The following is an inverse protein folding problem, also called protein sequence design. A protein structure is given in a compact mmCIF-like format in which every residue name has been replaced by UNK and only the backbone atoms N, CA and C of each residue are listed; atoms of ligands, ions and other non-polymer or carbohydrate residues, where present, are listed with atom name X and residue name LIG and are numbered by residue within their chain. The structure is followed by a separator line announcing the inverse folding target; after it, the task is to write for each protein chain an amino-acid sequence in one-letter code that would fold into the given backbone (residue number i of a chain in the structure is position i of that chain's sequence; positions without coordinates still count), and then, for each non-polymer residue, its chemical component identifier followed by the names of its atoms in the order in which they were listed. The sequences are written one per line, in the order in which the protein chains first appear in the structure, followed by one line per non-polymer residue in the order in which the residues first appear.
data_IF_010984014741
#
_entry.id   IF_010984014741
#
_cell.length_a   1.000
_cell.length_b   1.000
_cell.length_c   1.000
_cell.angle_alpha   90.00
_cell.angle_beta   90.00
_cell.angle_gamma   90.00
#
_symmetry.space_group_name_H-M   'P 1'
#
loop_
_entity.id
_entity.type
_entity.pdbx_description
1 polymer ?
#
# COMPACT_ATOMS: atom_id res chain seq x y z
N UNK A 1 3.65 -15.79 -48.56
CA UNK A 1 2.31 -15.30 -47.74
C UNK A 1 1.82 -16.77 -47.61
N UNK A 2 1.13 -16.69 -46.22
CA UNK A 2 0.85 -15.60 -45.43
C UNK A 2 1.52 -15.63 -43.91
N UNK A 3 1.59 -14.87 -43.27
CA UNK A 3 2.00 -14.79 -41.71
C UNK A 3 1.23 -15.64 -40.69
N UNK A 4 1.62 -16.67 -39.87
CA UNK A 4 0.84 -17.19 -38.67
C UNK A 4 0.24 -16.03 -38.03
N UNK A 5 -0.97 -16.66 -38.02
CA UNK A 5 -2.01 -15.80 -37.31
C UNK A 5 -1.72 -15.93 -35.55
N UNK A 6 -1.14 -15.15 -35.17
CA UNK A 6 -1.56 -14.62 -33.79
C UNK A 6 -2.66 -15.09 -33.11
N UNK A 7 -3.01 -16.36 -32.49
CA UNK A 7 -4.44 -16.54 -31.59
C UNK A 7 -4.45 -15.64 -30.73
N UNK A 8 -5.33 -14.88 -31.46
CA UNK A 8 -5.67 -13.79 -30.25
C UNK A 8 -7.10 -14.80 -29.64
N UNK A 9 -6.62 -15.11 -28.38
CA UNK A 9 -7.80 -15.61 -27.54
C UNK A 9 -8.65 -14.95 -27.62
N UNK A 10 -9.52 -14.76 -28.17
CA UNK A 10 -11.28 -14.22 -27.89
C UNK A 10 -11.64 -14.81 -26.34
N UNK A 11 -11.11 -13.75 -25.81
CA UNK A 11 -12.04 -14.08 -24.39
C UNK A 11 -13.33 -13.31 -24.65
N UNK A 12 -14.19 -14.30 -24.48
CA UNK A 12 -15.76 -13.69 -24.60
C UNK A 12 -15.88 -12.57 -24.00
N UNK A 13 -17.11 -11.52 -24.62
CA UNK A 13 -17.24 -10.39 -23.56
C UNK A 13 -17.73 -10.75 -22.51
N UNK A 14 -17.53 -10.31 -21.31
CA UNK A 14 -18.06 -10.61 -19.82
C UNK A 14 -19.26 -10.59 -20.08
N UNK A 15 -20.22 -11.88 -19.69
CA UNK A 15 -21.79 -11.90 -19.13
C UNK A 15 -22.25 -11.31 -17.77
N UNK A 16 -23.06 -10.40 -18.00
CA UNK A 16 -22.86 -8.76 -17.40
C UNK A 16 -23.59 -9.20 -15.57
N UNK A 17 -24.84 -10.54 -16.50
CA UNK A 17 -25.43 -11.32 -15.02
C UNK A 17 -24.46 -12.11 -14.58
N UNK A 18 -23.13 -12.21 -14.97
CA UNK A 18 -22.41 -13.32 -14.16
C UNK A 18 -21.36 -12.86 -13.73
N UNK A 19 -20.79 -12.97 -12.38
CA UNK A 19 -19.35 -12.42 -11.84
C UNK A 19 -18.81 -13.74 -11.97
N UNK A 20 -18.86 -14.88 -12.01
CA UNK A 20 -18.00 -15.96 -11.96
C UNK A 20 -17.41 -16.46 -13.54
N UNK A 21 -16.40 -16.50 -13.92
CA UNK A 21 -15.28 -17.32 -15.11
C UNK A 21 -15.52 -15.46 -15.60
N UNK A 22 -15.68 -14.69 -15.64
CA UNK A 22 -15.88 -13.22 -16.26
C UNK A 22 -14.58 -12.51 -15.63
N UNK A 23 -13.76 -11.91 -16.70
CA UNK A 23 -12.82 -10.72 -16.77
C UNK A 23 -13.91 -9.00 -16.04
N UNK A 24 -14.27 -8.85 -14.87
CA UNK A 24 -14.83 -7.96 -14.39
C UNK A 24 -14.18 -6.86 -14.17
N UNK A 25 -14.27 -5.50 -14.42
CA UNK A 25 -13.60 -4.58 -13.66
C UNK A 25 -13.45 -4.31 -12.58
N UNK A 26 -12.48 -4.13 -11.44
CA UNK A 26 -12.29 -3.81 -10.02
C UNK A 26 -13.67 -2.78 -9.55
N UNK A 27 -14.18 -3.58 -8.63
CA UNK A 27 -15.38 -2.95 -7.96
C UNK A 27 -14.93 -1.41 -7.21
N UNK A 28 -13.92 -0.83 -6.92
CA UNK A 28 -13.29 0.33 -6.62
C UNK A 28 -12.70 1.32 -7.58
N UNK A 29 -12.29 0.29 -8.98
CA UNK A 29 -11.71 0.76 -9.80
C UNK A 29 -12.40 2.47 -9.90
N UNK A 30 -13.19 2.78 -10.50
CA UNK A 30 -13.69 4.13 -10.62
C UNK A 30 -13.71 5.03 -9.46
N UNK A 31 -13.51 4.32 -8.07
CA UNK A 31 -13.14 5.18 -6.66
C UNK A 31 -12.12 5.68 -6.47
N UNK A 32 -10.70 5.14 -7.21
CA UNK A 32 -9.40 4.77 -7.23
C UNK A 32 -9.23 5.98 -8.26
N UNK A 33 -9.45 5.96 -9.53
CA UNK A 33 -8.93 6.98 -10.58
C UNK A 33 -9.92 8.13 -10.06
N UNK A 34 -10.85 8.61 -9.59
CA UNK A 34 -11.25 9.73 -9.34
C UNK A 34 -10.67 10.28 -7.42
N UNK A 35 -9.97 9.54 -7.06
CA UNK A 35 -9.21 9.75 -5.60
C UNK A 35 -10.48 9.51 -4.45
N UNK A 36 -11.18 8.97 -4.96
CA UNK A 36 -12.72 8.58 -3.49
C UNK A 36 -12.28 7.28 -2.98
N UNK A 37 -10.97 6.51 -3.35
CA UNK A 37 -11.23 5.32 -2.64
C UNK A 37 -10.68 5.97 -1.56
N UNK A 38 -11.30 5.40 -0.06
CA UNK A 38 -10.76 6.01 0.97
C UNK A 38 -9.36 5.19 0.98
N UNK A 39 -8.13 5.20 1.27
CA UNK A 39 -6.78 5.10 1.92
C UNK A 39 -6.72 4.89 3.97
N UNK A 40 -6.05 4.47 4.11
CA UNK A 40 -6.10 4.55 5.21
C UNK A 40 -5.09 6.17 6.13
N UNK A 41 -4.13 6.63 4.43
CA UNK A 41 -3.53 7.95 5.36
C UNK A 41 -4.46 9.04 4.76
N UNK A 42 -5.73 8.88 4.27
CA UNK A 42 -6.48 9.69 3.79
C UNK A 42 -7.98 10.04 5.06
N UNK A 43 -7.80 9.44 5.80
CA UNK A 43 -8.65 9.77 6.85
C UNK A 43 -8.13 11.02 7.66
N UNK A 44 -9.26 11.45 8.17
CA UNK A 44 -8.77 12.39 9.06
C UNK A 44 -7.87 12.01 10.59
N UNK A 45 -7.29 13.15 10.66
CA UNK A 45 -6.82 12.60 11.96
C UNK A 45 -7.13 12.80 13.08
N UNK A 46 -7.30 12.28 14.20
CA UNK A 46 -8.39 11.77 15.34
C UNK A 46 -7.17 12.45 16.53
N UNK A 47 -7.71 13.37 17.39
CA UNK A 47 -7.39 14.91 18.01
C UNK A 47 -6.57 13.56 19.12
N UNK A 48 -5.07 14.44 19.27
CA UNK A 48 -4.28 13.56 20.13
C UNK A 48 -3.62 12.62 19.32
N UNK A 49 -3.63 12.09 17.80
CA UNK A 49 -2.56 11.16 17.54
C UNK A 49 -1.56 11.77 17.20
N UNK A 50 -0.45 10.58 17.90
CA UNK A 50 1.04 10.06 18.05
C UNK A 50 1.44 9.59 16.83
N UNK A 51 2.61 10.44 16.37
CA UNK A 51 3.59 9.73 15.29
C UNK A 51 4.72 8.90 15.72
N UNK A 52 4.90 7.95 15.01
CA UNK A 52 5.96 6.28 15.28
C UNK A 52 7.14 6.66 14.42
N UNK A 53 8.24 6.89 14.31
CA UNK A 53 9.42 6.84 13.72
C UNK A 53 10.16 5.76 14.38
N UNK A 54 10.32 4.30 13.31
CA UNK A 54 10.87 3.31 14.12
C UNK A 54 12.44 3.93 13.92
N UNK A 55 13.33 3.62 14.66
CA UNK A 55 15.55 3.63 14.48
C UNK A 55 15.61 2.53 14.02
N UNK A 56 16.40 2.22 13.23
CA UNK A 56 16.95 1.24 12.37
C UNK A 56 18.30 1.57 12.56
N UNK A 57 19.10 -0.28 12.78
CA UNK A 57 20.57 -0.73 12.93
C UNK A 57 21.26 0.06 11.45
N UNK A 58 21.76 0.78 11.13
CA UNK A 58 22.19 1.21 9.75
C UNK A 58 23.73 0.41 9.61
N UNK A 59 24.18 -0.07 10.89
CA UNK A 59 25.95 -0.44 10.99
C UNK A 59 25.75 -2.01 10.73
N UNK A 60 24.72 -2.86 10.40
CA UNK A 60 24.80 -4.43 11.15
C UNK A 60 23.22 -5.01 10.99
N UNK A 61 23.33 -6.22 10.11
CA UNK A 61 22.33 -6.88 9.86
C UNK A 61 22.00 -7.87 10.69
N UNK A 62 22.70 -8.20 11.92
CA UNK A 62 22.60 -9.41 12.51
C UNK A 62 23.73 -8.77 14.29
N UNK A 63 23.32 -9.17 15.31
CA UNK A 63 24.30 -8.98 16.35
C UNK A 63 23.45 -8.35 17.82
N UNK A 64 24.23 -8.27 18.88
CA UNK A 64 23.38 -8.61 20.25
C UNK A 64 23.29 -6.68 20.25
N UNK A 65 22.19 -6.52 20.97
CA UNK A 65 22.29 -4.57 21.21
C UNK A 65 22.91 -4.53 22.55
N UNK A 66 24.39 -4.15 22.59
CA UNK A 66 24.53 -3.99 24.06
C UNK A 66 24.23 -3.00 24.58
N UNK A 67 23.95 -1.61 24.05
CA UNK A 67 23.56 -0.04 24.72
C UNK A 67 22.72 0.30 23.70
N UNK A 68 22.39 1.42 24.08
CA UNK A 68 21.17 2.45 23.43
C UNK A 68 20.67 3.37 24.18
N UNK A 69 21.45 4.55 23.50
CA UNK A 69 21.19 5.75 24.15
C UNK A 69 20.00 6.66 23.15
N UNK A 70 19.36 6.86 23.95
CA UNK A 70 18.24 7.95 23.27
C UNK A 70 18.00 9.35 24.03
N UNK A 71 19.08 9.68 24.52
CA UNK A 71 18.93 10.99 25.15
C UNK A 71 18.77 12.15 23.77
N UNK A 72 18.92 11.49 22.94
CA UNK A 72 19.09 13.32 21.63
C UNK A 72 17.36 12.97 21.38
N UNK A 73 16.72 11.81 21.21
CA UNK A 73 15.39 11.20 20.69
C UNK A 73 14.34 11.82 22.02
N UNK A 74 14.66 11.50 23.07
CA UNK A 74 14.00 12.01 24.17
C UNK A 74 13.66 13.76 24.29
N UNK A 75 15.09 14.28 23.81
CA UNK A 75 15.18 15.43 23.68
C UNK A 75 14.68 16.56 23.21
N UNK A 76 14.12 15.91 21.51
CA UNK A 76 13.50 16.65 20.46
C UNK A 76 12.20 17.43 20.50
N UNK A 77 11.71 18.20 20.24
CA UNK A 77 10.62 18.85 20.43
C UNK A 77 9.57 17.79 20.14
N UNK A 78 9.00 18.12 20.87
CA UNK A 78 7.32 17.19 20.39
C UNK A 78 6.84 15.49 20.01
N UNK A 79 8.74 14.94 21.25
CA UNK A 79 8.30 13.62 21.53
C UNK A 79 7.82 13.47 23.04
N UNK A 80 7.24 12.39 22.58
CA UNK A 80 5.82 12.11 23.67
C UNK A 80 6.84 11.19 24.56
N UNK A 81 7.35 10.01 24.31
CA UNK A 81 7.80 8.99 24.71
C UNK A 81 8.86 8.64 24.41
#
# INVERSE_FOLDING_TARGET
MPLSQTRRTLIPAPDRDKAVGNALPHDSAAWQIQGKANYIDDLPEPSGLLHMAPGYAVQGASGPIVALDLNDVRSAPGVVA
#
